data_IF_353507217128
#
_entry.id   IF_353507217128
#
_cell.length_a   1.000
_cell.length_b   1.000
_cell.length_c   1.000
_cell.angle_alpha   90.00
_cell.angle_beta   90.00
_cell.angle_gamma   90.00
#
_symmetry.space_group_name_H-M   'P 1'
#
loop_
_entity.id
_entity.type
_entity.pdbx_description
1 polymer ?
#
# COMPACT_ATOMS: atom_id res chain seq x y z
N UNK A 1 22.19 -18.44 3.96
CA UNK A 1 21.54 -17.43 3.17
C UNK A 1 21.07 -16.98 4.44
N UNK A 2 21.03 -15.18 4.75
CA UNK A 2 20.45 -14.76 5.64
C UNK A 2 18.68 -14.51 5.17
N UNK A 3 17.87 -14.39 6.61
CA UNK A 3 16.65 -13.81 6.20
C UNK A 3 15.89 -13.25 5.34
N UNK A 4 16.64 -11.81 5.58
CA UNK A 4 16.51 -10.84 4.67
C UNK A 4 16.79 -11.01 2.71
N UNK A 5 17.56 -11.53 2.52
CA UNK A 5 18.29 -12.36 1.11
C UNK A 5 16.81 -13.20 1.05
N UNK A 6 16.67 -14.49 1.34
CA UNK A 6 15.63 -15.34 1.31
C UNK A 6 14.32 -14.70 1.18
N UNK A 7 13.73 -13.35 1.58
CA UNK A 7 12.71 -12.64 1.87
C UNK A 7 12.90 -11.96 0.67
N UNK A 8 13.77 -11.79 0.09
CA UNK A 8 13.85 -10.69 -0.94
C UNK A 8 13.82 -11.49 -2.42
N UNK A 9 14.48 -12.22 -2.13
CA UNK A 9 14.16 -13.63 -3.63
C UNK A 9 13.28 -13.92 -3.71
N UNK A 10 12.16 -14.29 -2.40
CA UNK A 10 10.93 -14.62 -2.47
C UNK A 10 10.38 -13.75 -3.63
N UNK A 11 10.14 -12.20 -3.00
CA UNK A 11 9.67 -11.27 -3.62
C UNK A 11 9.48 -10.86 -4.88
N UNK A 12 11.10 -10.96 -5.27
CA UNK A 12 11.40 -10.70 -6.39
C UNK A 12 11.11 -11.64 -7.62
N UNK A 13 11.10 -13.34 -7.36
CA UNK A 13 10.82 -14.44 -8.16
C UNK A 13 9.29 -14.17 -8.09
N UNK A 14 8.06 -13.49 -7.55
CA UNK A 14 7.03 -13.85 -7.24
C UNK A 14 6.42 -13.47 -8.46
N UNK A 15 5.63 -14.61 -9.09
CA UNK A 15 4.98 -14.14 -10.60
C UNK A 15 3.43 -14.13 -10.54
N UNK A 16 2.22 -13.38 -11.18
CA UNK A 16 1.41 -13.89 -11.06
C UNK A 16 0.68 -14.81 -11.20
N UNK A 17 1.15 -15.81 -11.99
CA UNK A 17 0.73 -17.01 -12.44
C UNK A 17 1.13 -18.06 -11.37
N UNK A 18 2.03 -17.68 -10.35
CA UNK A 18 2.22 -18.57 -9.02
C UNK A 18 1.25 -18.40 -7.82
N UNK A 19 0.61 -16.85 -8.28
CA UNK A 19 -0.12 -16.97 -7.12
C UNK A 19 -1.96 -17.78 -7.21
N UNK A 20 -2.17 -18.59 -5.49
CA UNK A 20 -3.55 -18.96 -5.69
C UNK A 20 -4.33 -18.31 -5.97
N UNK A 21 -5.66 -18.77 -6.30
CA UNK A 21 -6.73 -17.75 -7.08
C UNK A 21 -7.55 -17.38 -6.12
N UNK A 22 -7.15 -17.91 -4.74
CA UNK A 22 -8.04 -17.47 -3.54
C UNK A 22 -7.22 -16.83 -2.79
N UNK A 23 -6.19 -16.58 -3.26
CA UNK A 23 -5.15 -15.16 -2.90
C UNK A 23 -5.42 -13.87 -3.68
N UNK A 24 -5.71 -14.35 -4.91
CA UNK A 24 -6.16 -13.25 -5.98
C UNK A 24 -7.40 -12.94 -5.27
N UNK A 25 -8.43 -13.48 -5.77
CA UNK A 25 -9.88 -13.00 -5.10
C UNK A 25 -9.78 -12.27 -3.72
N UNK A 26 -9.05 -12.49 -2.70
CA UNK A 26 -8.72 -12.22 -1.57
C UNK A 26 -8.35 -10.86 -1.26
N UNK A 27 -7.56 -10.52 -2.58
CA UNK A 27 -6.74 -9.44 -2.66
C UNK A 27 -7.54 -8.01 -3.46
N UNK A 28 -8.18 -8.88 -3.81
CA UNK A 28 -9.60 -8.04 -4.69
C UNK A 28 -10.87 -7.42 -3.94
N UNK A 29 -11.40 -8.39 -2.89
CA UNK A 29 -11.87 -7.87 -1.69
C UNK A 29 -11.36 -6.62 -0.54
N UNK A 30 -10.13 -7.14 -0.74
CA UNK A 30 -9.68 -6.42 0.29
C UNK A 30 -9.14 -4.46 -0.14
N UNK A 31 -8.78 -4.87 -1.65
CA UNK A 31 -8.62 -3.73 -2.84
C UNK A 31 -10.36 -2.72 -2.60
N UNK A 32 -10.96 -3.54 -2.71
CA UNK A 32 -12.85 -2.55 -2.59
C UNK A 32 -12.70 -2.29 -0.99
N UNK A 33 -12.52 -2.73 -0.49
CA UNK A 33 -13.25 -2.72 0.93
C UNK A 33 -11.75 -1.12 1.13
N UNK A 34 -10.54 -1.31 1.26
CA UNK A 34 -9.73 -0.27 1.04
C UNK A 34 -10.32 1.23 0.12
N UNK A 35 -11.02 1.11 -0.72
CA UNK A 35 -11.56 1.72 -1.70
C UNK A 35 -13.11 2.64 -0.87
N UNK A 36 -13.63 1.30 -0.02
CA UNK A 36 -14.67 2.19 0.58
C UNK A 36 -13.94 2.60 2.23
N UNK A 37 -13.56 2.18 2.89
CA UNK A 37 -12.74 2.74 3.60
C UNK A 37 -12.42 4.14 3.34
N UNK A 38 -11.32 4.78 1.98
CA UNK A 38 -10.85 5.76 1.77
C UNK A 38 -12.22 6.87 1.62
N UNK A 39 -13.44 6.42 0.80
CA UNK A 39 -14.32 6.84 0.33
C UNK A 39 -15.54 7.30 2.00
N UNK A 40 -15.56 6.15 2.64
CA UNK A 40 -15.94 6.43 3.81
C UNK A 40 -15.40 8.06 4.60
N UNK A 41 -14.17 8.48 4.52
CA UNK A 41 -14.02 9.40 4.90
C UNK A 41 -13.78 10.72 4.73
N UNK A 42 -14.79 10.86 3.40
CA UNK A 42 -14.82 12.19 2.08
C UNK A 42 -15.33 13.20 3.14
N UNK A 43 -14.99 14.67 3.14
CA UNK A 43 -15.20 15.73 4.09
C UNK A 43 -15.25 15.31 5.40
N UNK A 44 -14.13 14.57 5.73
CA UNK A 44 -14.41 14.46 7.33
C UNK A 44 -13.12 14.76 7.67
N UNK A 45 -12.71 15.64 8.70
CA UNK A 45 -11.37 16.23 9.21
C UNK A 45 -10.32 14.95 9.75
N UNK A 46 -8.99 15.16 9.11
CA UNK A 46 -8.51 16.19 8.49
C UNK A 46 -8.29 15.98 7.22
N UNK A 47 -9.01 15.43 6.70
CA UNK A 47 -9.18 15.09 5.12
C UNK A 47 -8.83 16.35 3.84
N UNK A 48 -9.93 17.20 4.49
CA UNK A 48 -9.61 18.64 3.63
C UNK A 48 -8.52 18.73 3.32
N UNK A 49 -7.52 18.79 5.19
CA UNK A 49 -6.11 19.44 5.28
C UNK A 49 -5.17 18.79 4.31
N UNK A 50 -5.43 17.63 4.21
CA UNK A 50 -4.15 16.72 3.30
C UNK A 50 -4.61 16.98 1.94
N UNK A 51 -5.90 16.81 1.23
CA UNK A 51 -6.18 17.61 -0.07
C UNK A 51 -5.59 19.09 -0.59
N UNK A 52 -5.57 20.02 0.55
CA UNK A 52 -5.14 21.65 0.56
C UNK A 52 -3.70 21.56 0.53
N UNK A 53 -3.19 20.75 1.48
CA UNK A 53 -1.71 20.58 1.04
C UNK A 53 -1.18 19.98 -0.14
N UNK A 54 -1.73 18.68 -0.46
CA UNK A 54 -1.45 18.26 -2.07
C UNK A 54 -1.45 18.93 -3.52
N UNK A 55 -2.66 20.33 -3.22
CA UNK A 55 -2.72 21.07 -4.15
C UNK A 55 -1.74 22.13 -4.23
N UNK A 56 -1.50 22.93 -2.97
CA UNK A 56 -0.77 23.39 -2.55
C UNK A 56 0.74 23.46 -3.02
N UNK A 57 1.23 22.07 -3.10
CA UNK A 57 2.59 21.73 -3.00
C UNK A 57 3.01 20.27 -3.92
N UNK A 58 1.52 20.11 -4.44
CA UNK A 58 2.06 19.14 -5.72
C UNK A 58 1.52 19.75 -7.08
N UNK A 59 2.18 18.78 -8.09
CA UNK A 59 1.72 19.94 -9.60
C UNK A 59 0.12 19.85 -9.52
N UNK A 60 -0.80 21.08 -10.80
CA UNK A 60 -1.59 21.28 -11.23
C UNK A 60 -2.54 19.99 -11.61
N UNK A 61 -1.58 18.87 -11.67
CA UNK A 61 -2.35 17.39 -12.67
C UNK A 61 -1.33 16.59 -12.37
N UNK A 62 -1.38 15.19 -12.77
CA UNK A 62 -0.48 14.42 -12.68
C UNK A 62 -1.33 13.04 -13.07
N UNK A 63 -0.46 11.91 -13.33
CA UNK A 63 -0.75 10.89 -13.59
C UNK A 63 -1.60 10.10 -12.65
N UNK A 64 -1.77 10.04 -11.51
CA UNK A 64 -2.33 9.54 -10.29
C UNK A 64 -3.44 10.22 -9.76
N UNK A 65 -4.41 9.61 -9.51
CA UNK A 65 -5.68 10.01 -8.25
C UNK A 65 -6.00 9.98 -7.09
N UNK A 66 -6.58 10.98 -6.64
CA UNK A 66 -7.06 11.24 -5.26
C UNK A 66 -8.68 10.66 -5.26
N UNK A 67 -8.78 9.67 -4.44
CA UNK A 67 -9.98 8.53 -4.45
C UNK A 67 -11.19 9.45 -3.83
N UNK A 68 -11.09 10.25 -2.80
CA UNK A 68 -11.98 11.03 -1.82
C UNK A 68 -12.61 12.33 -3.18
N UNK A 69 -11.86 13.00 -3.90
CA UNK A 69 -11.84 13.94 -4.50
C UNK A 69 -11.88 13.68 -6.31
N UNK A 70 -11.24 12.75 -6.35
CA UNK A 70 -11.48 12.69 -8.10
C UNK A 70 -9.83 13.57 -8.51
N UNK A 71 -9.60 14.48 -7.73
CA UNK A 71 -8.57 15.23 -8.77
C UNK A 71 -7.03 14.34 -8.82
N UNK A 72 -6.34 14.98 -10.12
CA UNK A 72 -5.04 13.86 -10.08
C UNK A 72 -4.28 14.46 -10.04
N UNK A 73 -2.98 14.03 -9.45
CA UNK A 73 -1.81 14.89 -8.98
C UNK A 73 -0.57 13.70 -9.29
N UNK A 74 0.37 13.87 -8.47
CA UNK A 74 1.79 13.14 -8.55
C UNK A 74 0.77 11.83 -7.94
N UNK A 75 2.10 10.90 -8.37
CA UNK A 75 1.91 9.57 -7.23
C UNK A 75 2.51 9.71 -5.72
N UNK A 76 3.20 10.77 -5.18
CA UNK A 76 3.49 11.25 -4.21
C UNK A 76 2.04 11.55 -3.32
N UNK A 77 1.31 12.32 -3.46
CA UNK A 77 0.39 13.41 -3.05
C UNK A 77 -1.06 12.17 -3.39
N UNK A 78 -0.86 11.43 -4.23
CA UNK A 78 -2.02 10.89 -4.69
C UNK A 78 -2.08 9.39 -3.45
N UNK A 79 -1.17 9.13 -3.09
CA UNK A 79 -0.58 8.27 -1.98
C UNK A 79 -0.68 8.52 -0.88
N UNK A 80 -0.66 9.87 -0.53
CA UNK A 80 -0.44 10.62 0.78
C UNK A 80 -1.91 10.42 1.30
N UNK A 81 -2.69 11.29 0.54
CA UNK A 81 -4.24 11.97 0.57
C UNK A 81 -4.93 10.51 0.77
N UNK A 82 -4.70 9.16 0.11
CA UNK A 82 -5.52 8.03 -0.41
C UNK A 82 -4.88 7.50 1.55
N UNK A 83 -3.92 7.17 1.59
CA UNK A 83 -3.53 6.13 2.70
C UNK A 83 -4.33 6.88 4.12
N UNK A 84 -4.11 7.86 3.76
CA UNK A 84 -4.40 9.28 5.27
C UNK A 84 -6.15 9.31 5.34
N UNK A 85 -6.66 8.55 3.94
CA UNK A 85 -8.40 8.83 3.81
C UNK A 85 -8.34 7.32 3.89
N UNK A 86 -7.88 6.03 3.64
CA UNK A 86 -8.37 4.70 4.16
C UNK A 86 -8.33 4.59 5.35
N UNK A 87 -7.49 5.24 5.87
CA UNK A 87 -7.16 4.89 7.45
C UNK A 87 -7.76 5.85 8.45
N UNK A 88 -8.47 6.66 8.22
CA UNK A 88 -9.53 7.80 9.39
C UNK A 88 -10.46 7.11 9.75
N UNK A 89 -11.20 6.08 9.27
CA UNK A 89 -12.72 5.74 9.73
C UNK A 89 -12.13 4.35 10.55
N UNK A 90 -10.58 3.90 10.45
CA UNK A 90 -10.50 2.95 11.20
C UNK A 90 -11.28 1.59 10.81
N UNK A 91 -11.18 1.29 9.72
CA UNK A 91 -12.52 -0.15 9.04
C UNK A 91 -11.17 -0.70 7.83
N UNK A 92 -9.99 -0.18 7.50
CA UNK A 92 -9.28 -0.92 6.94
C UNK A 92 -9.20 -2.43 7.41
N UNK A 93 -8.25 -2.92 6.83
CA UNK A 93 -7.70 -4.52 7.03
C UNK A 93 -6.91 -4.33 8.43
N UNK A 94 -6.97 -5.46 9.30
CA UNK A 94 -6.01 -5.60 10.23
C UNK A 94 -5.42 -7.13 10.11
N UNK A 95 -4.00 -7.06 9.88
CA UNK A 95 -3.53 -8.46 10.10
C UNK A 95 -3.10 -8.62 11.65
N UNK A 96 -4.12 -9.30 12.58
CA UNK A 96 -3.45 -8.81 14.38
C UNK A 96 -1.88 -9.87 14.70
N UNK A 97 -1.84 -10.48 14.29
CA UNK A 97 -0.14 -11.56 14.81
C UNK A 97 1.33 -9.81 14.37
N UNK A 98 0.74 -9.37 13.06
CA UNK A 98 2.08 -8.35 12.57
C UNK A 98 1.49 -7.10 13.30
N UNK A 99 0.14 -7.05 13.79
CA UNK A 99 -0.41 -5.44 14.39
C UNK A 99 0.29 -4.66 13.08
N UNK A 100 -0.95 -4.80 11.99
CA UNK A 100 -0.42 -3.71 10.70
C UNK A 100 -1.54 -3.77 10.09
N UNK A 101 -1.65 -2.91 9.73
CA UNK A 101 -3.08 -2.12 8.79
C UNK A 101 -2.41 -2.03 7.14
N UNK A 102 -2.10 -3.48 6.85
CA UNK A 102 -1.54 -3.36 5.13
C UNK A 102 -2.18 -2.38 4.05
N UNK A 103 -3.96 -2.59 3.94
CA UNK A 103 -4.26 -2.17 2.83
C UNK A 103 -4.11 -0.71 2.73
N UNK A 104 -3.56 -0.28 4.03
CA UNK A 104 -3.86 1.57 4.19
C UNK A 104 -2.07 1.75 3.24
N UNK A 105 -1.17 1.30 3.53
CA UNK A 105 -0.05 1.32 3.14
C UNK A 105 0.19 1.10 1.99
N UNK A 106 -0.07 -0.43 1.28
CA UNK A 106 0.40 -0.99 0.70
C UNK A 106 -0.93 -0.05 -1.45
N UNK A 107 -2.03 -0.56 -0.93
CA UNK A 107 -2.68 -0.18 -2.10
C UNK A 107 -2.56 1.38 -2.08
N UNK A 108 -2.31 2.03 -0.92
CA UNK A 108 -2.29 3.48 -1.83
C UNK A 108 -1.12 3.66 -2.55
N UNK A 109 0.41 3.23 -2.13
CA UNK A 109 1.55 3.16 -2.70
C UNK A 109 1.61 2.44 -4.58
N UNK A 110 0.91 1.29 -4.25
CA UNK A 110 1.01 0.45 -5.08
C UNK A 110 -0.33 1.35 -6.39
N UNK A 111 -1.19 1.46 -6.17
CA UNK A 111 -1.94 1.97 -6.94
C UNK A 111 -1.38 3.43 -7.60
N UNK A 112 -1.06 4.53 -7.11
CA UNK A 112 -0.47 5.73 -7.25
C UNK A 112 0.82 5.38 -8.05
N UNK A 113 1.26 4.22 -8.06
CA UNK A 113 2.77 4.18 -8.75
C UNK A 113 2.03 3.27 -10.12
N UNK A 114 1.08 2.38 -10.00
CA UNK A 114 0.86 1.75 -11.30
C UNK A 114 -0.07 2.50 -12.02
N UNK A 115 -0.82 3.46 -11.81
CA UNK A 115 -1.46 4.63 -12.32
C UNK A 115 -0.38 5.49 -13.38
N UNK A 116 1.08 6.15 -12.61
CA UNK A 116 1.87 6.80 -13.34
C UNK A 116 2.70 6.06 -14.51
N UNK A 117 3.13 4.73 -13.83
CA UNK A 117 3.77 3.50 -14.45
C UNK A 117 2.84 3.05 -16.01
N UNK A 118 1.62 3.17 -15.91
CA UNK A 118 0.84 2.96 -17.22
C UNK A 118 0.26 1.02 -16.95
N UNK A 119 0.55 0.50 -15.64
CA UNK A 119 0.40 -0.97 -15.51
C UNK A 119 -1.00 -1.65 -15.18
N UNK A 120 -0.98 -2.77 -15.22
CA UNK A 120 -2.14 -3.46 -15.55
C UNK A 120 -2.88 -3.49 -14.11
N UNK A 121 -3.96 -3.95 -14.20
CA UNK A 121 -4.51 -4.84 -12.86
C UNK A 121 -4.32 -6.04 -12.46
N UNK A 122 -3.36 -6.49 -13.18
CA UNK A 122 -2.88 -8.69 -12.40
C UNK A 122 -1.24 -7.28 -12.46
N UNK A 123 -0.71 -6.88 -12.76
CA UNK A 123 0.07 -6.02 -12.28
C UNK A 123 0.13 -5.54 -10.58
N UNK A 124 -0.91 -4.50 -10.75
CA UNK A 124 -1.73 -4.17 -9.36
C UNK A 124 -1.86 -5.09 -8.15
N UNK A 125 -2.36 -5.90 -8.52
CA UNK A 125 -2.64 -7.25 -7.78
C UNK A 125 -1.16 -8.28 -7.13
N UNK A 126 -0.24 -8.42 -8.20
CA UNK A 126 0.91 -8.94 -8.12
C UNK A 126 1.56 -8.20 -6.45
N UNK A 127 1.99 -6.92 -7.50
CA UNK A 127 2.33 -5.88 -6.59
C UNK A 127 2.05 -5.70 -5.24
N UNK A 128 0.60 -5.55 -5.31
CA UNK A 128 -0.35 -5.91 -3.74
C UNK A 128 0.01 -7.17 -2.75
N UNK A 129 0.26 -8.02 -3.37
CA UNK A 129 0.80 -9.29 -2.74
C UNK A 129 1.90 -9.50 -2.04
N UNK A 130 2.86 -8.89 -2.65
CA UNK A 130 4.49 -8.83 -2.53
C UNK A 130 4.29 -7.84 -1.49
N UNK A 131 3.82 -6.64 -1.94
CA UNK A 131 3.55 -5.65 -0.37
C UNK A 131 3.13 -6.16 0.86
N UNK A 132 2.14 -6.79 0.82
CA UNK A 132 1.56 -7.57 1.96
C UNK A 132 2.19 -8.65 2.52
N UNK A 133 2.95 -9.48 1.98
CA UNK A 133 3.70 -10.50 2.11
C UNK A 133 5.10 -9.96 3.05
N UNK A 134 5.44 -8.86 2.48
CA UNK A 134 6.62 -8.16 2.94
C UNK A 134 6.57 -8.03 4.28
N UNK A 135 5.21 -6.77 4.43
CA UNK A 135 4.83 -6.06 5.57
C UNK A 135 4.65 -7.49 6.53
N UNK A 136 3.48 -8.27 6.32
CA UNK A 136 2.85 -9.24 7.31
C UNK A 136 4.46 -10.05 8.12
N UNK A 137 5.10 -10.53 7.53
CA UNK A 137 6.31 -11.12 7.93
C UNK A 137 7.36 -10.38 8.15
N UNK A 138 7.84 -8.85 8.00
CA UNK A 138 8.60 -8.32 8.38
C UNK A 138 7.81 -7.63 10.07
N UNK A 139 6.24 -7.66 9.95
CA UNK A 139 5.87 -7.03 11.43
C UNK A 139 5.89 -8.23 12.33
N UNK A 140 5.30 -9.56 11.70
CA UNK A 140 5.61 -10.84 12.66
C UNK A 140 6.83 -10.83 13.29
N UNK A 141 8.29 -10.45 12.54
CA UNK A 141 9.37 -10.56 13.06
C UNK A 141 10.07 -9.45 14.49
N UNK A 142 8.96 -8.51 13.95
CA UNK A 142 9.10 -7.35 14.64
C UNK A 142 8.35 -7.97 16.39
N UNK A 143 7.00 -8.57 16.04
CA UNK A 143 6.77 -8.77 17.26
C UNK A 143 5.82 -7.71 18.19
N UNK A 144 5.20 -8.16 18.87
CA UNK A 144 4.15 -7.20 19.92
C UNK A 144 4.96 -6.08 20.95
N UNK A 145 6.38 -6.57 20.96
CA UNK A 145 7.21 -5.65 21.51
C UNK A 145 7.45 -4.21 21.14
N UNK A 146 7.32 -4.76 19.73
CA UNK A 146 7.80 -3.12 18.59
C UNK A 146 6.42 -1.92 19.17
N UNK A 147 5.03 -2.81 18.66
CA UNK A 147 4.17 -1.99 19.12
C UNK A 147 3.94 -0.88 20.30
N UNK A 148 4.86 -1.46 21.48
CA UNK A 148 4.64 -0.24 22.52
C UNK A 148 5.25 1.12 22.15
N UNK A 149 6.48 1.10 21.38
CA UNK A 149 6.74 1.85 21.32
C UNK A 149 6.34 2.70 19.70
N UNK A 150 6.14 1.94 18.94
CA UNK A 150 6.25 2.41 17.82
C UNK A 150 4.82 1.89 16.75
N UNK A 151 4.18 2.51 15.96
CA UNK A 151 2.90 2.28 15.34
C UNK A 151 3.40 1.54 13.99
N UNK A 152 3.34 -0.07 14.33
CA UNK A 152 3.48 -1.01 13.53
C UNK A 152 3.39 -0.79 11.53
N UNK A 153 2.10 -0.21 11.18
CA UNK A 153 1.50 0.47 10.34
C UNK A 153 2.43 1.77 9.65
N UNK A 154 3.16 2.41 10.76
CA UNK A 154 3.95 3.33 10.36
C UNK A 154 5.37 3.24 10.38
N UNK A 155 5.97 1.88 10.48
CA UNK A 155 7.55 1.80 10.44
C UNK A 155 7.83 0.27 9.81
N UNK A 156 6.93 -0.46 9.61
CA UNK A 156 7.16 -1.29 8.55
C UNK A 156 6.15 -1.34 7.67
N UNK A 157 5.07 -0.65 7.70
CA UNK A 157 4.10 -0.26 6.45
C UNK A 157 4.82 0.76 5.18
N UNK A 158 5.89 1.24 5.89
CA UNK A 158 6.90 2.13 4.85
C UNK A 158 7.70 1.04 3.97
N UNK A 159 8.48 -0.32 4.48
CA UNK A 159 8.62 -1.50 4.15
C UNK A 159 7.67 -1.77 2.99
N UNK A 160 6.59 -1.93 3.59
CA UNK A 160 5.84 -2.93 2.52
C UNK A 160 5.43 -1.93 1.13
N UNK A 161 4.79 -0.59 1.38
CA UNK A 161 4.76 -0.03 0.27
C UNK A 161 6.11 0.00 -0.75
N UNK A 162 7.09 0.47 -0.28
CA UNK A 162 8.41 -0.26 -0.89
C UNK A 162 8.56 -1.37 -1.88
N UNK A 163 8.09 -2.49 -1.33
CA UNK A 163 8.41 -3.40 -1.93
C UNK A 163 7.31 -3.96 -3.01
N UNK A 164 6.21 -3.15 -2.63
CA UNK A 164 4.88 -3.26 -3.65
C UNK A 164 5.18 -2.11 -4.88
N UNK A 165 6.04 -1.00 -4.63
CA UNK A 165 6.62 -0.21 -5.42
C UNK A 165 7.31 -0.54 -6.04
N UNK A 166 8.65 -1.25 -5.96
CA UNK A 166 9.92 -2.12 -6.68
C UNK A 166 9.47 -3.41 -7.00
N UNK A 167 8.13 -3.76 -6.69
CA UNK A 167 7.64 -5.11 -7.76
C UNK A 167 7.18 -4.43 -8.93
N UNK A 168 6.81 -3.28 -9.14
CA UNK A 168 5.92 -2.74 -10.23
C UNK A 168 7.50 -2.51 -11.20
N UNK A 169 8.38 -1.73 -10.34
CA UNK A 169 9.57 -1.33 -11.20
C UNK A 169 10.34 -2.01 -12.01
N UNK A 170 9.90 -3.82 -11.41
CA UNK A 170 10.52 -5.32 -12.04
C UNK A 170 11.97 -5.04 -11.04
N UNK A 171 12.52 -4.69 -9.83
CA UNK A 171 13.34 -4.54 -8.88
C UNK A 171 13.95 -6.26 -8.79
N UNK A 172 15.32 -6.33 -8.81
CA UNK A 172 15.55 -7.32 -8.24
C UNK A 172 15.89 -7.79 -7.06
N UNK A 173 16.39 -8.73 -6.33
CA UNK A 173 16.72 -8.91 -4.81
C UNK A 173 17.94 -7.90 -4.32
N UNK A 174 18.53 -7.75 -5.33
CA UNK A 174 19.46 -6.45 -4.44
C UNK A 174 19.30 -5.27 -4.47
N UNK A 175 18.05 -4.89 -5.25
CA UNK A 175 17.33 -3.87 -5.35
C UNK A 175 16.51 -3.39 -3.99
#
# INVERSE_FOLDING_TARGET
MSHTHALASFLADLQYEHIPEAVLARTEDLFLDWIGSALASQGARPIPLFERYAERMGPASGSARILVSGRSTSPYFAALVNGASSHLVEQDDLHNSSVLHPATVVFSAVLAAAQDLNKSGKDLLLASVAGYEAGIRIGEFMGRSHYRIFHTTATVGTLAAAVGVGKLLGFDKEQ
#
